data_IF_169784777792
#
_entry.id   IF_169784777792
#
_cell.length_a   1.000
_cell.length_b   1.000
_cell.length_c   1.000
_cell.angle_alpha   90.00
_cell.angle_beta   90.00
_cell.angle_gamma   90.00
#
_symmetry.space_group_name_H-M   'P 1'
#
loop_
_entity.id
_entity.type
_entity.pdbx_description
1 polymer ?
#
# COMPACT_ATOMS: atom_id res chain seq x y z
N UNK A 1 -34.52 20.12 -23.28
CA UNK A 1 -33.59 18.95 -23.33
C UNK A 1 -32.02 18.84 -24.11
N UNK A 2 -31.94 19.76 -24.94
CA UNK A 2 -30.34 20.01 -25.53
C UNK A 2 -29.10 20.54 -24.59
N UNK A 3 -29.86 21.53 -23.71
CA UNK A 3 -29.00 22.42 -22.75
C UNK A 3 -28.93 21.24 -21.60
N UNK A 4 -29.69 20.19 -21.32
CA UNK A 4 -28.93 19.47 -19.88
C UNK A 4 -28.50 18.48 -20.29
N UNK A 5 -28.34 17.68 -21.97
CA UNK A 5 -28.02 17.02 -22.12
C UNK A 5 -25.56 17.52 -22.28
N UNK A 6 -25.52 18.97 -22.77
CA UNK A 6 -24.39 19.69 -22.64
C UNK A 6 -23.84 19.87 -21.11
N UNK A 7 -24.81 20.17 -20.22
CA UNK A 7 -24.43 20.24 -18.84
C UNK A 7 -23.99 18.95 -17.99
N UNK A 8 -24.79 17.62 -18.73
CA UNK A 8 -24.57 17.08 -18.30
C UNK A 8 -22.82 16.01 -18.66
N UNK A 9 -22.76 16.42 -19.92
CA UNK A 9 -21.43 15.93 -20.30
C UNK A 9 -19.93 17.16 -20.37
N UNK A 10 -20.49 17.90 -19.84
CA UNK A 10 -19.42 18.70 -19.61
C UNK A 10 -19.26 18.55 -17.85
N UNK A 11 -20.31 18.41 -17.09
CA UNK A 11 -20.13 17.52 -15.67
C UNK A 11 -19.25 16.27 -15.79
N UNK A 12 -19.15 15.19 -16.59
CA UNK A 12 -19.26 13.76 -16.48
C UNK A 12 -17.60 14.32 -16.80
N UNK A 13 -17.34 15.38 -18.00
CA UNK A 13 -16.01 15.36 -18.27
C UNK A 13 -15.15 16.49 -16.94
N UNK A 14 -16.08 16.62 -16.22
CA UNK A 14 -14.80 17.75 -15.57
C UNK A 14 -15.02 16.51 -13.93
N UNK A 15 -15.62 15.61 -14.06
CA UNK A 15 -15.24 14.92 -12.91
C UNK A 15 -14.50 13.57 -13.02
N UNK A 16 -14.56 13.42 -14.25
CA UNK A 16 -12.91 12.54 -14.74
C UNK A 16 -11.80 13.19 -14.79
N UNK A 17 -11.69 14.22 -14.28
CA UNK A 17 -10.42 15.16 -15.10
C UNK A 17 -10.03 15.39 -13.30
N UNK A 18 -11.13 15.85 -12.50
CA UNK A 18 -11.00 15.64 -10.98
C UNK A 18 -10.73 14.21 -10.12
N UNK A 19 -10.79 13.78 -10.58
CA UNK A 19 -10.87 12.36 -10.30
C UNK A 19 -9.93 11.77 -10.36
N UNK A 20 -9.14 11.56 -11.89
CA UNK A 20 -7.19 11.46 -12.15
C UNK A 20 -6.64 12.12 -11.17
N UNK A 21 -6.73 13.64 -11.51
CA UNK A 21 -5.62 14.32 -10.01
C UNK A 21 -5.83 14.29 -8.55
N UNK A 22 -7.04 13.92 -8.08
CA UNK A 22 -7.50 12.99 -6.64
C UNK A 22 -6.63 11.91 -6.31
N UNK A 23 -6.62 10.91 -7.71
CA UNK A 23 -6.33 9.64 -7.57
C UNK A 23 -4.77 9.48 -7.69
N UNK A 24 -4.41 10.32 -8.67
CA UNK A 24 -3.27 10.84 -8.33
C UNK A 24 -2.35 10.99 -7.39
N UNK A 25 -2.99 12.48 -7.09
CA UNK A 25 -2.38 12.64 -5.59
C UNK A 25 -2.46 11.79 -4.69
N UNK A 26 -3.83 11.20 -4.37
CA UNK A 26 -3.41 9.95 -3.02
C UNK A 26 -2.26 8.95 -3.40
N UNK A 27 -2.12 8.29 -4.82
CA UNK A 27 -0.82 7.83 -4.94
C UNK A 27 0.39 8.26 -4.63
N UNK A 28 0.64 9.31 -4.91
CA UNK A 28 1.99 10.30 -4.53
C UNK A 28 2.05 9.89 -2.75
N UNK A 29 0.99 10.32 -2.21
CA UNK A 29 0.93 10.05 -0.53
C UNK A 29 1.62 8.22 -0.62
N UNK A 30 0.74 7.51 -1.40
CA UNK A 30 1.04 6.10 -1.60
C UNK A 30 2.23 5.94 -0.99
N UNK A 31 3.39 6.59 -2.65
CA UNK A 31 4.71 6.27 -2.52
C UNK A 31 5.58 7.05 -1.46
N UNK A 32 5.23 8.21 -0.64
CA UNK A 32 5.89 8.63 -0.13
C UNK A 32 5.97 8.00 1.50
N UNK A 33 4.66 7.24 1.91
CA UNK A 33 4.22 6.15 2.95
C UNK A 33 5.33 5.43 2.75
N UNK A 34 5.46 4.36 1.65
CA UNK A 34 6.15 2.80 1.17
C UNK A 34 7.39 4.03 1.76
N UNK A 35 8.04 4.83 1.35
CA UNK A 35 9.62 5.36 0.70
C UNK A 35 9.61 5.36 2.67
N UNK A 36 9.04 6.49 3.66
CA UNK A 36 9.43 7.08 4.77
C UNK A 36 9.73 5.69 5.67
N UNK A 37 8.41 4.41 5.70
CA UNK A 37 8.55 3.31 6.01
C UNK A 37 10.06 2.70 6.27
N UNK A 38 10.01 2.27 4.73
CA UNK A 38 11.21 1.33 3.93
C UNK A 38 12.71 2.43 4.51
N UNK A 39 12.38 3.12 4.78
CA UNK A 39 13.81 4.21 4.87
C UNK A 39 14.06 4.19 6.93
N UNK A 40 13.06 4.03 7.31
CA UNK A 40 12.38 3.69 8.53
C UNK A 40 13.34 2.18 9.06
N UNK A 41 12.99 1.42 8.44
CA UNK A 41 12.70 -0.28 8.72
C UNK A 41 14.77 -0.44 8.03
N UNK A 42 14.66 -0.31 6.99
CA UNK A 42 15.80 -0.58 6.24
C UNK A 42 16.84 0.34 6.96
N UNK A 43 16.97 1.89 6.91
CA UNK A 43 18.02 2.29 6.72
C UNK A 43 18.66 2.92 6.08
N UNK A 44 19.59 3.64 6.00
CA UNK A 44 20.31 3.89 4.48
C UNK A 44 21.63 3.71 4.29
N UNK A 45 22.01 3.98 3.30
CA UNK A 45 21.50 4.48 1.98
C UNK A 45 20.22 3.07 1.27
N UNK A 46 19.27 4.43 0.79
CA UNK A 46 17.64 3.42 0.18
C UNK A 46 18.53 2.73 -0.42
N UNK A 47 18.23 1.27 -0.08
CA UNK A 47 18.60 -0.28 -1.27
C UNK A 47 17.40 -0.87 -1.45
N UNK A 48 16.09 -0.41 -1.82
CA UNK A 48 14.81 -1.45 -2.03
C UNK A 48 14.08 -0.91 -2.97
N UNK A 49 13.09 -2.11 -3.54
CA UNK A 49 12.58 -1.80 -4.47
C UNK A 49 11.06 -2.06 -4.50
N UNK A 50 10.01 -0.81 -4.82
CA UNK A 50 8.91 -0.64 -3.93
C UNK A 50 7.89 -0.97 -5.51
N UNK A 51 6.85 -2.07 -5.41
CA UNK A 51 5.97 -2.51 -6.45
C UNK A 51 4.38 -2.70 -5.50
N UNK A 52 3.66 -2.14 -6.92
CA UNK A 52 1.91 -2.66 -6.57
C UNK A 52 1.66 -3.98 -7.08
N UNK A 53 0.64 -4.35 -6.41
CA UNK A 53 0.47 -5.81 -6.69
C UNK A 53 -0.98 -5.67 -6.73
N UNK A 54 -1.79 -6.29 -8.11
CA UNK A 54 -3.15 -6.37 -7.63
C UNK A 54 -3.53 -7.87 -7.99
N UNK A 55 -3.05 -8.77 -6.75
CA UNK A 55 -3.24 -10.30 -6.60
C UNK A 55 -4.93 -10.81 -6.79
N UNK A 56 -5.20 -11.76 -7.45
CA UNK A 56 -6.46 -12.00 -7.51
C UNK A 56 -7.02 -12.91 -6.08
N UNK A 57 -8.08 -12.56 -5.32
CA UNK A 57 -8.64 -12.80 -4.19
C UNK A 57 -8.13 -14.55 -3.61
N UNK A 58 -8.37 -15.06 -4.74
CA UNK A 58 -7.94 -16.65 -4.66
C UNK A 58 -6.30 -16.84 -4.32
N UNK A 59 -5.66 -15.86 -5.05
CA UNK A 59 -4.21 -16.19 -5.59
C UNK A 59 -3.55 -14.80 -3.88
N UNK A 60 -3.90 -14.58 -3.20
CA UNK A 60 -3.53 -13.49 -2.28
C UNK A 60 -2.45 -14.25 -1.00
N UNK A 61 -3.34 -15.04 -0.47
CA UNK A 61 -1.94 -15.83 -0.04
C UNK A 61 -1.02 -16.54 0.01
N UNK A 62 -1.42 -17.12 -1.40
CA UNK A 62 -0.06 -17.44 -2.17
C UNK A 62 0.86 -16.48 -2.34
N UNK A 63 0.39 -15.19 -2.76
CA UNK A 63 1.33 -14.26 -3.00
C UNK A 63 2.49 -13.50 -1.94
N UNK A 64 0.97 -13.86 -0.71
CA UNK A 64 1.91 -12.88 0.55
C UNK A 64 3.05 -14.48 0.80
N UNK A 65 2.40 -15.69 0.59
CA UNK A 65 3.70 -16.59 1.60
C UNK A 65 4.73 -16.79 0.15
N UNK A 66 4.89 -16.41 -0.76
CA UNK A 66 6.01 -16.10 -1.48
C UNK A 66 6.75 -14.85 -1.08
N UNK A 67 6.24 -13.76 -0.94
CA UNK A 67 6.70 -12.43 -0.85
C UNK A 67 7.63 -12.48 0.53
N UNK A 68 7.18 -13.87 1.50
CA UNK A 68 7.89 -14.07 2.90
C UNK A 68 9.09 -14.75 2.55
N UNK A 69 8.82 -15.46 2.25
CA UNK A 69 9.92 -16.67 1.61
C UNK A 69 10.80 -15.54 1.21
N UNK A 70 10.72 -14.43 -0.12
CA UNK A 70 11.62 -13.94 -0.77
C UNK A 70 12.11 -12.52 -0.10
N UNK A 71 11.44 -11.77 0.78
CA UNK A 71 11.91 -10.84 1.92
C UNK A 71 12.58 -11.50 2.94
N UNK A 72 12.96 -12.72 3.57
CA UNK A 72 13.70 -13.13 4.35
C UNK A 72 15.20 -13.03 4.93
N UNK A 73 15.20 -11.70 4.46
CA UNK A 73 16.42 -11.80 4.98
C UNK A 73 17.15 -10.95 6.10
N UNK A 74 18.36 -10.81 6.63
CA UNK A 74 18.85 -10.51 7.85
C UNK A 74 18.28 -9.55 8.97
N UNK A 75 17.33 -8.66 8.36
CA UNK A 75 16.40 -7.77 9.07
C UNK A 75 15.28 -8.47 9.38
N UNK A 76 14.65 -9.23 8.77
CA UNK A 76 13.06 -9.73 8.57
C UNK A 76 12.49 -10.42 10.17
N UNK A 77 13.81 -11.16 11.17
CA UNK A 77 13.57 -10.86 12.37
C UNK A 77 12.97 -10.47 13.37
N UNK A 78 13.84 -9.12 13.27
CA UNK A 78 13.22 -7.56 13.92
C UNK A 78 11.44 -7.58 13.82
N UNK A 79 11.26 -7.90 13.05
CA UNK A 79 9.67 -7.50 12.62
C UNK A 79 8.61 -8.55 11.89
N UNK A 80 8.87 -9.82 11.78
CA UNK A 80 8.36 -10.86 12.45
C UNK A 80 8.00 -10.76 13.52
N UNK A 81 6.70 -10.80 13.86
CA UNK A 81 5.65 -10.89 15.09
C UNK A 81 6.09 -12.51 15.88
N UNK A 82 6.78 -12.86 16.64
CA UNK A 82 7.30 -13.33 17.70
C UNK A 82 5.71 -13.91 17.95
N UNK A 83 5.19 -15.16 17.74
CA UNK A 83 4.47 -15.51 18.92
C UNK A 83 4.68 -15.53 20.02
N UNK A 84 4.10 -14.72 21.00
CA UNK A 84 4.62 -14.50 22.58
C UNK A 84 5.51 -13.58 22.77
N UNK A 85 5.62 -12.86 23.25
CA UNK A 85 6.18 -11.83 24.62
C UNK A 85 6.83 -10.53 23.86
N UNK A 86 6.28 -9.69 23.91
CA UNK A 86 6.57 -8.36 24.92
C UNK A 86 7.07 -7.04 23.91
N UNK A 87 6.57 -6.76 22.73
CA UNK A 87 7.00 -5.25 22.16
C UNK A 87 5.40 -4.60 21.13
N UNK A 88 5.22 -3.90 21.96
CA UNK A 88 4.32 -2.85 21.70
C UNK A 88 2.73 -3.30 21.43
N UNK A 89 2.25 -4.53 22.16
CA UNK A 89 1.18 -4.80 22.35
C UNK A 89 0.37 -3.18 22.93
N UNK A 90 0.36 -2.33 23.15
CA UNK A 90 -0.32 -1.08 23.77
C UNK A 90 -0.84 -0.15 22.76
N UNK A 91 -1.09 0.02 21.01
CA UNK A 91 -1.78 0.57 20.79
C UNK A 91 -3.03 0.11 19.67
N UNK A 92 -3.27 -1.00 19.81
CA UNK A 92 -4.86 -1.77 19.22
C UNK A 92 -4.61 -1.82 17.69
N UNK A 93 -3.48 -1.83 17.17
CA UNK A 93 -2.90 -1.68 15.50
C UNK A 93 -2.96 -3.22 15.19
N UNK A 94 -3.86 -3.60 14.90
CA UNK A 94 -4.21 -5.19 14.12
C UNK A 94 -2.73 -4.83 12.89
N UNK A 95 -1.46 -4.57 12.64
CA UNK A 95 -0.78 -4.60 11.77
C UNK A 95 -0.03 -5.88 11.22
N UNK A 96 -0.92 -6.21 10.52
CA UNK A 96 -0.13 -7.62 10.07
C UNK A 96 1.50 -7.01 9.76
N UNK A 97 2.26 -8.56 10.61
CA UNK A 97 3.68 -7.86 10.46
C UNK A 97 4.36 -9.02 9.58
N UNK A 98 4.39 -8.06 8.50
CA UNK A 98 5.00 -8.86 7.27
C UNK A 98 6.67 -8.59 7.67
N UNK A 99 7.32 -9.14 7.29
CA UNK A 99 8.85 -8.58 7.59
C UNK A 99 8.94 -7.32 6.32
N UNK A 100 7.91 -7.56 5.34
CA UNK A 100 8.82 -6.33 4.58
C UNK A 100 7.45 -5.13 4.59
N UNK A 101 7.61 -4.08 3.90
CA UNK A 101 6.81 -3.29 3.73
C UNK A 101 5.85 -2.92 3.14
N UNK A 102 4.35 -2.62 3.77
CA UNK A 102 3.09 -3.18 2.97
C UNK A 102 1.65 -2.31 3.45
N UNK A 103 1.05 -2.07 2.29
CA UNK A 103 -0.04 -1.59 3.25
C UNK A 103 -1.27 -2.18 1.77
N UNK A 104 -2.36 -2.29 2.09
CA UNK A 104 -3.11 -2.70 1.04
C UNK A 104 -4.29 -1.11 0.66
N UNK A 105 -3.81 -0.70 -0.80
CA UNK A 105 -4.63 -0.04 -1.57
C UNK A 105 -6.39 -0.66 -1.68
N UNK A 106 -7.10 0.04 -0.96
CA UNK A 106 -8.50 -0.54 -1.23
C UNK A 106 -9.15 0.43 -2.50
N UNK A 107 -9.17 0.01 -3.73
CA UNK A 107 -9.90 0.68 -4.99
C UNK A 107 -11.55 -0.21 -4.87
N UNK A 108 -12.37 1.10 -4.82
CA UNK A 108 -13.59 0.44 -4.82
C UNK A 108 -14.46 0.71 -6.27
#
# INVERSE_FOLDING_TARGET
>A
MRDQETLRSSLLQWCYISYGEVFSSWMHFCAVRVFTESILRYGLPPSFLACVLAPSAKSEKKVRSILERICDGVNSTYWKSEDEVGGIAGLGVDTDAYSYVCFTINLI
#
